data_IF_740151344060
#
_entry.id   IF_740151344060
#
_cell.length_a   1.000
_cell.length_b   1.000
_cell.length_c   1.000
_cell.angle_alpha   90.00
_cell.angle_beta   90.00
_cell.angle_gamma   90.00
#
_symmetry.space_group_name_H-M   'P 1'
#
loop_
_entity.id
_entity.type
_entity.pdbx_description
1 polymer ?
#
# COMPACT_ATOMS: atom_id res chain seq x y z
N UNK A 1 -15.26 9.40 24.47
CA UNK A 1 -14.56 9.47 23.63
C UNK A 1 -13.93 7.99 23.50
N UNK A 2 -13.24 7.54 22.35
CA UNK A 2 -13.01 6.15 21.91
C UNK A 2 -11.40 6.64 22.17
N UNK A 3 -11.04 5.61 23.19
CA UNK A 3 -9.61 4.93 24.03
C UNK A 3 -9.69 5.92 25.95
N UNK A 4 -10.86 6.25 26.11
CA UNK A 4 -11.10 7.05 27.53
C UNK A 4 -10.34 6.33 28.71
N UNK A 5 -10.21 4.69 28.32
CA UNK A 5 -9.34 4.33 29.92
C UNK A 5 -8.24 4.28 29.62
N UNK A 6 -7.20 4.43 28.16
CA UNK A 6 -5.79 4.13 28.57
C UNK A 6 -4.94 4.93 28.73
N UNK A 7 -4.50 5.26 29.64
CA UNK A 7 -3.98 6.80 30.57
C UNK A 7 -2.59 7.28 29.43
N UNK A 8 -2.28 6.08 29.00
CA UNK A 8 -0.68 6.27 27.63
C UNK A 8 -0.92 7.02 26.60
N UNK A 9 -1.61 6.56 26.03
CA UNK A 9 -2.60 6.77 24.87
C UNK A 9 -3.79 8.07 24.65
N UNK A 10 -4.65 7.94 25.55
CA UNK A 10 -5.54 9.12 25.66
C UNK A 10 -5.17 10.53 25.28
N UNK A 11 -6.30 10.60 24.52
CA UNK A 11 -6.26 12.25 23.61
C UNK A 11 -4.77 12.38 22.80
N UNK A 12 -4.02 11.20 22.65
CA UNK A 12 -2.97 11.49 21.47
C UNK A 12 -2.87 11.06 20.33
N UNK A 13 -4.52 10.82 19.50
CA UNK A 13 -4.77 10.02 18.76
C UNK A 13 -5.53 10.45 18.12
N UNK A 14 -5.04 11.39 16.76
CA UNK A 14 -6.43 12.03 15.74
C UNK A 14 -7.58 10.89 15.32
N UNK A 15 -8.48 10.46 15.48
CA UNK A 15 -8.71 9.30 15.26
C UNK A 15 -9.63 9.79 13.84
N UNK A 16 -10.02 10.76 13.51
CA UNK A 16 -10.57 11.79 12.30
C UNK A 16 -9.37 11.28 11.31
N UNK A 17 -8.08 11.08 11.42
CA UNK A 17 -7.19 11.10 10.50
C UNK A 17 -6.86 9.59 9.95
N UNK A 18 -7.22 8.84 10.47
CA UNK A 18 -6.81 6.99 10.44
C UNK A 18 -6.81 6.14 8.95
N UNK A 19 -5.12 6.04 8.65
CA UNK A 19 -5.17 5.84 7.88
C UNK A 19 -4.90 4.04 7.74
N UNK A 20 -4.69 3.13 7.17
CA UNK A 20 -4.28 1.29 7.37
C UNK A 20 -3.46 0.87 6.00
N UNK A 21 -2.85 0.24 6.63
CA UNK A 21 -1.35 -0.12 6.06
C UNK A 21 -1.33 -1.86 5.71
N UNK A 22 -1.22 -2.48 4.80
CA UNK A 22 -1.01 -4.30 4.89
C UNK A 22 -0.44 -5.06 3.77
N UNK A 23 0.41 -5.40 3.93
CA UNK A 23 1.09 -6.52 2.92
C UNK A 23 0.18 -7.84 2.70
N UNK A 24 0.43 -7.93 1.33
CA UNK A 24 -0.13 -9.49 1.03
C UNK A 24 -1.78 -9.53 1.35
N UNK A 25 -2.00 -10.60 1.82
CA UNK A 25 -3.57 -10.86 2.54
C UNK A 25 -3.59 -9.91 3.67
N UNK A 26 -2.57 -9.16 4.76
CA UNK A 26 -2.81 -7.95 5.20
C UNK A 26 -3.22 -6.49 4.16
N UNK A 27 -2.99 -6.90 3.25
CA UNK A 27 -3.36 -6.12 2.21
C UNK A 27 -4.70 -6.19 1.71
N UNK A 28 -5.23 -7.32 1.29
CA UNK A 28 -6.21 -7.63 0.86
C UNK A 28 -7.22 -7.40 2.39
N UNK A 29 -7.55 -7.35 3.69
CA UNK A 29 -7.79 -7.26 4.95
C UNK A 29 -7.95 -5.75 5.00
N UNK A 30 -6.93 -5.22 4.64
CA UNK A 30 -7.33 -3.68 4.31
C UNK A 30 -8.27 -3.05 3.58
N UNK A 31 -8.33 -4.09 2.35
CA UNK A 31 -9.66 -3.55 1.59
C UNK A 31 -10.87 -3.82 1.88
N UNK A 32 -10.69 -5.19 2.40
CA UNK A 32 -12.53 -5.82 2.99
C UNK A 32 -12.68 -4.51 4.38
N UNK A 33 -11.94 -3.98 5.21
CA UNK A 33 -12.20 -3.44 6.18
C UNK A 33 -12.35 -1.96 5.65
N UNK A 34 -11.70 -1.56 5.00
CA UNK A 34 -11.82 0.25 4.36
C UNK A 34 -13.19 -0.13 3.38
N UNK A 35 -13.87 -0.82 3.21
CA UNK A 35 -15.04 -1.19 2.36
C UNK A 35 -16.20 -0.94 3.24
N UNK A 36 -15.86 -1.84 4.43
CA UNK A 36 -17.18 -2.18 5.62
C UNK A 36 -17.36 -0.57 6.56
N UNK A 37 -15.84 -0.02 7.24
CA UNK A 37 -15.42 1.15 7.83
C UNK A 37 -15.17 2.03 7.71
N UNK A 38 -15.92 3.27 7.59
CA UNK A 38 -15.90 4.10 7.44
C UNK A 38 -15.20 5.16 7.80
N UNK A 39 -14.47 4.97 8.88
CA UNK A 39 -13.32 5.48 10.27
C UNK A 39 -11.81 5.52 9.40
N UNK A 40 -11.87 4.64 8.36
CA UNK A 40 -10.75 4.45 7.75
C UNK A 40 -10.37 5.87 6.65
N UNK A 41 -9.35 6.22 6.61
CA UNK A 41 -10.01 7.48 5.46
C UNK A 41 -8.68 7.19 4.22
N UNK A 42 -7.87 6.59 4.68
CA UNK A 42 -6.71 6.48 3.46
C UNK A 42 -6.42 4.73 3.27
N UNK A 43 -5.90 4.01 2.74
CA UNK A 43 -5.58 2.81 2.50
C UNK A 43 -3.95 2.53 1.19
N UNK A 44 -3.29 2.09 2.08
CA UNK A 44 -2.41 1.50 1.78
C UNK A 44 -2.10 0.10 1.06
N UNK A 45 -1.91 -0.19 0.09
CA UNK A 45 -1.97 -1.90 -0.22
C UNK A 45 -0.16 -2.22 -0.76
N UNK A 46 0.64 -3.02 0.21
CA UNK A 46 1.83 -3.53 -0.50
C UNK A 46 1.74 -4.82 -0.94
N UNK A 47 1.94 -4.89 -2.45
CA UNK A 47 1.63 -6.16 -3.17
C UNK A 47 0.48 -6.91 -2.26
N UNK A 48 -0.70 -6.22 -2.49
CA UNK A 48 -1.92 -6.76 -1.57
C UNK A 48 -2.31 -7.87 -2.44
N UNK A 49 -2.87 -8.93 -1.54
CA UNK A 49 -4.13 -9.92 -1.69
C UNK A 49 -4.76 -9.89 -1.60
N UNK A 50 -5.65 -9.70 -2.83
CA UNK A 50 -7.30 -9.35 -2.77
C UNK A 50 -7.85 -10.48 -3.66
N UNK A 51 -7.27 -11.90 -4.28
CA UNK A 51 -8.20 -12.47 -4.72
C UNK A 51 -8.86 -13.10 -4.01
N UNK A 52 -8.69 -13.32 -2.41
CA UNK A 52 -9.90 -14.06 -1.76
C UNK A 52 -11.14 -13.31 -0.93
N UNK A 53 -10.59 -11.97 -1.77
CA UNK A 53 -11.98 -11.03 -1.29
C UNK A 53 -13.01 -11.23 -2.18
N UNK A 54 -14.66 -10.95 -2.28
CA UNK A 54 -15.63 -11.81 -2.72
C UNK A 54 -15.79 -10.55 -4.00
N UNK A 55 -16.12 -10.91 -4.98
CA UNK A 55 -16.07 -10.20 -6.25
C UNK A 55 -17.23 -9.10 -6.18
N UNK A 56 -18.15 -9.43 -5.39
CA UNK A 56 -18.96 -8.21 -5.39
C UNK A 56 -18.69 -6.95 -4.34
N UNK A 57 -17.81 -7.66 -3.33
CA UNK A 57 -17.50 -6.49 -2.48
C UNK A 57 -16.08 -5.84 -2.92
N UNK A 58 -15.40 -6.48 -4.34
CA UNK A 58 -14.53 -5.20 -4.85
C UNK A 58 -14.93 -4.38 -6.11
N UNK A 59 -16.39 -4.85 -6.55
CA UNK A 59 -16.92 -4.24 -7.34
C UNK A 59 -17.62 -2.99 -6.57
N UNK A 60 -17.77 -2.93 -5.13
CA UNK A 60 -18.20 -1.60 -4.53
C UNK A 60 -17.33 -0.95 -4.42
N UNK A 61 -16.01 -0.93 -4.93
CA UNK A 61 -15.29 0.19 -4.51
C UNK A 61 -14.77 0.79 -3.72
N UNK A 62 -13.56 1.17 -3.22
CA UNK A 62 -13.26 2.51 -2.63
C UNK A 62 -13.86 3.67 -2.21
N UNK A 63 -14.07 4.33 -1.85
CA UNK A 63 -14.54 6.00 -1.55
C UNK A 63 -13.69 6.48 -1.24
N UNK A 64 -12.55 6.38 -0.13
CA UNK A 64 -11.41 6.59 0.26
C UNK A 64 -10.12 6.60 -0.84
N UNK A 65 -9.26 7.79 -0.48
CA UNK A 65 -8.01 7.83 -1.34
C UNK A 65 -7.16 6.11 -1.23
N UNK A 66 -6.93 5.86 -2.36
CA UNK A 66 -6.23 4.42 -2.21
C UNK A 66 -4.84 4.24 -3.02
N UNK A 67 -3.62 3.34 -2.36
CA UNK A 67 -2.52 3.36 -2.97
C UNK A 67 -1.81 1.94 -3.33
N UNK A 68 -1.85 1.43 -4.13
CA UNK A 68 -1.87 -0.37 -3.88
C UNK A 68 -0.07 -0.16 -5.00
N UNK A 69 1.20 -0.52 -4.04
CA UNK A 69 2.18 -1.12 -4.69
C UNK A 69 2.18 -2.37 -4.70
N UNK A 70 2.57 -2.79 -6.39
CA UNK A 70 2.47 -4.24 -6.79
C UNK A 70 4.10 -4.70 -7.20
N UNK A 71 4.30 -5.79 -6.65
CA UNK A 71 5.68 -6.29 -7.75
C UNK A 71 5.97 -6.59 -8.67
N UNK A 72 6.69 -6.90 -9.23
CA UNK A 72 7.05 -7.16 -10.40
C UNK A 72 6.87 -8.54 -11.16
N UNK A 73 7.15 -9.71 -9.85
CA UNK A 73 6.31 -11.26 -9.98
C UNK A 73 4.90 -10.96 -9.71
N UNK A 74 4.38 -9.80 -8.82
CA UNK A 74 2.68 -10.16 -9.22
C UNK A 74 1.96 -9.58 -9.94
N UNK A 75 2.87 -8.59 -11.39
CA UNK A 75 2.19 -8.19 -12.34
C UNK A 75 1.59 -9.23 -13.40
N UNK A 76 1.42 -10.04 -13.21
CA UNK A 76 0.73 -11.33 -13.97
C UNK A 76 0.22 -12.16 -13.12
N UNK A 77 -1.43 -12.66 -13.32
CA UNK A 77 -2.03 -13.56 -12.49
C UNK A 77 -3.85 -13.27 -11.82
N UNK A 78 -3.99 -14.12 -11.49
CA UNK A 78 -5.38 -13.95 -11.08
C UNK A 78 -5.62 -12.81 -9.87
N UNK A 79 -4.81 -12.50 -9.06
CA UNK A 79 -5.07 -11.58 -8.30
C UNK A 79 -5.01 -9.83 -8.61
N UNK A 80 -4.41 -9.97 -10.08
CA UNK A 80 -4.34 -8.74 -10.88
C UNK A 80 -5.58 -8.41 -11.73
N UNK A 81 -6.65 -9.41 -11.81
CA UNK A 81 -7.61 -9.22 -12.11
C UNK A 81 -8.61 -8.72 -11.24
N UNK A 82 -8.53 -9.05 -10.09
CA UNK A 82 -9.10 -9.04 -8.89
C UNK A 82 -8.77 -7.41 -7.71
N UNK A 83 -8.04 -7.10 -8.51
CA UNK A 83 -7.02 -5.86 -7.75
C UNK A 83 -7.64 -4.90 -9.42
N UNK A 84 -8.09 -5.24 -10.45
CA UNK A 84 -8.17 -4.51 -11.73
C UNK A 84 -9.66 -3.94 -11.10
N UNK A 85 -10.47 -4.92 -10.82
CA UNK A 85 -12.07 -4.92 -10.71
C UNK A 85 -12.25 -3.63 -9.40
N UNK A 86 -11.51 -3.68 -8.37
CA UNK A 86 -11.35 -3.12 -7.25
C UNK A 86 -10.85 -1.58 -8.03
N UNK A 87 -9.75 -1.62 -8.63
CA UNK A 87 -9.41 -0.22 -9.04
C UNK A 87 -10.33 0.90 -9.67
N UNK A 88 -11.28 -0.15 -10.72
CA UNK A 88 -12.23 0.30 -11.94
C UNK A 88 -13.04 1.14 -10.84
N UNK A 89 -13.49 0.36 -9.26
CA UNK A 89 -14.99 0.49 -8.91
C UNK A 89 -14.55 1.26 -7.76
N UNK A 90 -13.13 2.22 -7.69
CA UNK A 90 -13.04 3.20 -6.92
C UNK A 90 -12.93 4.60 -7.25
N UNK A 91 -13.09 5.37 -6.31
CA UNK A 91 -12.66 7.02 -6.85
C UNK A 91 -11.85 7.56 -7.04
N UNK A 92 -10.60 7.56 -5.88
CA UNK A 92 -9.63 7.71 -5.98
C UNK A 92 -8.45 7.12 -5.46
N UNK A 93 -8.03 5.95 -6.84
CA UNK A 93 -7.20 5.28 -6.24
C UNK A 93 -6.35 4.92 -7.49
N UNK A 94 -4.96 4.59 -7.04
CA UNK A 94 -3.40 4.47 -7.75
C UNK A 94 -3.21 3.55 -7.86
N UNK A 95 -2.41 3.18 -9.11
CA UNK A 95 -1.52 1.62 -8.97
C UNK A 95 -0.06 2.26 -9.43
N UNK A 96 0.61 1.70 -8.54
CA UNK A 96 2.77 1.41 -8.58
C UNK A 96 3.16 -0.21 -8.86
N UNK A 97 3.70 0.00 -10.25
CA UNK A 97 4.48 -1.18 -10.35
C UNK A 97 5.91 -0.67 -9.70
N UNK A 98 6.24 -1.60 -9.15
CA UNK A 98 8.08 -1.60 -8.51
C UNK A 98 8.53 -2.89 -9.21
N UNK A 99 9.10 -2.25 -10.03
CA UNK A 99 10.22 -3.08 -11.00
C UNK A 99 11.38 -4.01 -10.40
N UNK A 100 11.88 -4.97 -10.44
CA UNK A 100 12.63 -5.74 -10.09
C UNK A 100 12.21 -6.68 -8.72
N UNK A 101 11.43 -6.56 -8.58
CA UNK A 101 10.41 -7.16 -7.25
C UNK A 101 9.96 -8.45 -7.23
N UNK A 102 10.27 -8.97 -6.29
CA UNK A 102 9.45 -10.28 -5.69
C UNK A 102 8.23 -9.59 -4.64
N UNK A 103 7.24 -10.86 -4.45
CA UNK A 103 6.35 -10.47 -3.09
C UNK A 103 7.06 -10.64 -1.88
N UNK A 104 7.95 -11.30 -1.75
CA UNK A 104 8.98 -10.98 -0.24
C UNK A 104 9.93 -9.68 -0.53
N UNK A 105 10.03 -8.65 -1.12
CA UNK A 105 10.47 -7.91 -1.03
C UNK A 105 9.98 -6.40 -0.78
N UNK A 106 8.87 -6.91 -0.24
CA UNK A 106 7.89 -6.14 0.58
C UNK A 106 7.63 -6.16 1.94
N UNK A 107 8.51 -7.39 2.87
CA UNK A 107 8.88 -7.79 4.06
C UNK A 107 10.06 -7.20 4.18
N UNK A 108 10.60 -7.26 5.64
CA UNK A 108 11.53 -7.22 5.95
C UNK A 108 13.02 -8.44 6.36
N UNK A 109 12.60 -9.37 5.07
CA UNK A 109 13.40 -10.51 5.34
C UNK A 109 14.62 -10.18 4.65
N UNK A 110 14.66 -9.26 4.12
CA UNK A 110 16.53 -8.73 3.58
C UNK A 110 17.41 -8.30 5.03
N UNK A 111 16.62 -7.92 6.28
CA UNK A 111 17.41 -7.56 7.26
C UNK A 111 17.76 -9.29 8.18
N UNK A 112 17.58 -10.18 7.49
CA UNK A 112 18.11 -11.69 8.53
C UNK A 112 19.12 -12.17 7.68
N UNK A 113 19.25 -12.24 6.50
CA UNK A 113 20.34 -12.80 6.10
C UNK A 113 20.57 -12.84 4.28
N UNK A 114 21.99 -12.31 4.17
CA UNK A 114 22.46 -12.29 3.05
C UNK A 114 21.97 -13.51 1.72
N UNK A 115 22.10 -14.63 2.46
CA UNK A 115 21.84 -15.88 1.63
C UNK A 115 20.45 -15.94 0.91
N UNK A 116 19.54 -15.18 1.38
CA UNK A 116 18.39 -14.85 1.26
C UNK A 116 18.20 -15.00 -0.57
N UNK A 117 19.07 -14.55 -1.52
CA UNK A 117 19.10 -14.28 -2.70
C UNK A 117 19.19 -15.53 -3.51
N UNK A 118 19.63 -16.23 -2.97
CA UNK A 118 20.00 -17.49 -3.58
C UNK A 118 19.23 -18.54 -3.37
N UNK A 119 18.12 -18.28 -3.11
CA UNK A 119 16.89 -19.02 -2.39
C UNK A 119 15.29 -18.85 -2.92
N UNK A 120 16.01 -17.62 -4.38
CA UNK A 120 14.75 -17.07 -4.69
C UNK A 120 13.46 -15.87 -4.01
N UNK A 121 14.29 -15.70 -2.69
CA UNK A 121 13.59 -14.53 -2.10
C UNK A 121 13.56 -12.90 -2.18
N UNK A 122 14.37 -12.86 -2.55
CA UNK A 122 14.25 -11.62 -3.06
C UNK A 122 15.03 -11.00 -4.50
N UNK A 123 14.27 -9.51 -5.04
CA UNK A 123 15.10 -9.53 -6.12
C UNK A 123 16.83 -9.04 -6.49
N UNK A 124 17.21 -9.14 -7.47
CA UNK A 124 18.52 -9.02 -7.85
C UNK A 124 18.91 -7.58 -7.18
N UNK A 125 18.72 -6.93 -7.12
CA UNK A 125 19.06 -5.26 -6.68
C UNK A 125 18.92 -5.30 -5.11
N UNK A 126 19.73 -3.78 -5.16
CA UNK A 126 19.68 -3.37 -3.91
C UNK A 126 18.95 -3.76 -2.42
N UNK A 127 19.28 -4.22 -1.66
CA UNK A 127 18.52 -5.02 -0.74
C UNK A 127 17.49 -4.13 0.67
N UNK A 128 17.78 -2.44 0.06
CA UNK A 128 17.36 -1.69 1.23
C UNK A 128 16.36 -0.98 0.23
N UNK A 129 16.96 -0.81 -1.41
CA UNK A 129 16.02 0.06 -2.21
C UNK A 129 14.54 0.01 -2.14
N UNK A 130 13.90 -1.39 -2.31
CA UNK A 130 12.48 -1.68 -2.23
C UNK A 130 11.60 -1.30 -0.75
N UNK A 131 12.43 -1.74 0.25
CA UNK A 131 12.04 -0.95 1.42
C UNK A 131 12.57 0.78 1.61
N UNK A 132 13.23 1.65 1.05
CA UNK A 132 13.52 3.04 1.10
C UNK A 132 11.84 3.54 0.40
N UNK A 133 11.93 2.66 -0.92
CA UNK A 133 10.43 2.93 -1.52
C UNK A 133 9.48 3.01 -1.04
N UNK A 134 9.22 1.95 -0.50
CA UNK A 134 7.98 1.68 0.84
C UNK A 134 7.94 2.75 1.74
N UNK A 135 9.00 3.13 2.03
CA UNK A 135 8.93 4.43 3.11
C UNK A 135 8.25 5.49 2.51
N UNK A 136 8.83 5.39 2.07
CA UNK A 136 9.24 7.14 0.97
C UNK A 136 7.37 7.30 0.29
N UNK A 137 7.43 6.51 -0.25
CA UNK A 137 6.29 6.03 -0.61
C UNK A 137 4.87 6.33 0.28
N UNK A 138 4.96 5.86 1.44
CA UNK A 138 3.83 5.38 2.97
C UNK A 138 3.87 6.68 3.17
N UNK A 139 5.02 7.42 3.49
CA UNK A 139 5.12 9.28 3.97
C UNK A 139 4.46 9.74 3.56
N UNK A 140 4.79 9.69 1.76
CA UNK A 140 4.25 10.93 1.09
C UNK A 140 3.21 10.67 0.97
N UNK A 141 2.72 9.83 0.86
CA UNK A 141 0.94 9.30 0.81
C UNK A 141 -0.27 9.87 2.16
N UNK A 142 0.42 9.06 3.20
CA UNK A 142 -0.40 9.43 4.51
C UNK A 142 -0.62 10.76 4.72
N UNK A 143 0.78 11.70 4.28
CA UNK A 143 1.15 13.04 4.96
C UNK A 143 -0.18 13.96 3.66
N UNK A 144 0.08 13.01 2.44
CA UNK A 144 -0.86 13.75 1.57
C UNK A 144 -2.22 14.19 1.83
N UNK A 145 -3.28 13.00 2.19
CA UNK A 145 -4.04 12.66 2.38
C UNK A 145 -4.83 12.77 3.60
N UNK A 146 -4.07 12.15 4.40
CA UNK A 146 -4.39 12.36 5.96
C UNK A 146 -3.89 13.76 6.93
N UNK A 147 -2.71 14.76 6.32
CA UNK A 147 -2.23 15.56 7.71
C UNK A 147 -2.89 17.07 6.91
N UNK A 148 -3.31 16.72 5.79
CA UNK A 148 -3.72 18.31 5.05
C UNK A 148 -2.89 19.11 4.71
N UNK A 149 -1.29 18.71 4.27
CA UNK A 149 -0.57 19.76 4.41
C UNK A 149 -0.44 20.21 3.10
N UNK A 150 -0.89 21.46 2.89
CA UNK A 150 -0.82 22.16 1.82
C UNK A 150 0.84 22.36 0.85
N UNK A 151 1.80 21.63 1.82
CA UNK A 151 3.12 21.29 1.21
C UNK A 151 2.99 19.60 0.25
N UNK A 152 2.15 18.80 0.49
CA UNK A 152 1.94 17.65 -0.28
C UNK A 152 1.49 17.99 -1.96
N UNK A 153 2.86 17.81 -2.76
CA UNK A 153 2.31 18.64 -4.22
C UNK A 153 1.25 16.92 -4.56
N UNK A 154 0.41 17.54 -5.39
CA UNK A 154 -0.69 16.20 -6.04
C UNK A 154 0.58 15.38 -6.86
N UNK A 155 1.24 15.87 -6.88
CA UNK A 155 2.35 15.11 -7.82
C UNK A 155 3.46 14.08 -6.90
N UNK A 156 3.37 13.87 -5.90
CA UNK A 156 3.95 13.33 -5.04
C UNK A 156 4.44 11.66 -5.54
N UNK A 157 3.41 11.51 -6.46
CA UNK A 157 3.48 9.51 -6.84
C UNK A 157 4.91 10.31 -8.73
N UNK A 158 4.26 11.40 -8.74
CA UNK A 158 5.65 11.76 -9.96
C UNK A 158 6.96 11.89 -9.61
N UNK A 159 6.82 12.31 -8.23
CA UNK A 159 8.06 13.26 -7.68
C UNK A 159 9.51 11.87 -7.31
N UNK A 160 8.34 10.70 -6.43
CA UNK A 160 8.65 9.29 -6.57
C UNK A 160 9.04 8.39 -7.46
N UNK A 161 8.87 9.02 -8.69
CA UNK A 161 9.24 7.91 -9.95
C UNK A 161 10.04 8.52 -10.92
N UNK A 162 10.34 9.89 -10.46
CA UNK A 162 11.32 10.79 -10.43
C UNK A 162 12.70 10.31 -10.26
N UNK A 163 12.61 10.15 -8.73
CA UNK A 163 13.23 9.50 -7.87
C UNK A 163 14.42 8.69 -8.28
N UNK A 164 13.04 7.72 -7.88
CA UNK A 164 13.16 5.84 -7.90
C UNK A 164 12.56 5.38 -9.71
N UNK A 165 13.37 5.05 -10.56
CA UNK A 165 13.39 4.47 -11.96
C UNK A 165 12.47 2.74 -12.17
N UNK A 166 12.70 2.31 -10.69
CA UNK A 166 11.89 0.84 -10.46
C UNK A 166 10.70 1.16 -9.89
N UNK A 167 10.29 2.65 -9.94
CA UNK A 167 8.95 3.05 -9.31
C UNK A 167 8.17 3.76 -10.66
N UNK A 168 6.99 3.08 -11.06
CA UNK A 168 6.63 2.98 -12.25
C UNK A 168 4.67 2.94 -12.12
N UNK A 169 4.16 4.37 -12.21
CA UNK A 169 2.63 4.07 -12.00
C UNK A 169 2.08 3.27 -13.25
N UNK A 170 1.12 2.76 -12.83
CA UNK A 170 0.35 2.17 -13.90
C UNK A 170 -1.24 2.79 -14.27
N UNK A 171 -1.26 3.23 -15.40
CA UNK A 171 -2.62 4.08 -16.03
C UNK A 171 -3.54 2.98 -15.91
#
# INVERSE_FOLDING_TARGET
MKNAEDTVIRGKMDLERTGIIGHSTGGGGSVYISIKDTRIRALMGLDAWVAPVENALLAEGLDIPSLFLRSEQWSIGPNNYSLDTLMRSSQDSSLVQMKKTTHIDFTMAYMYSPLTKYIGFSGNSDRRKPSEIQRTTALAFFDHHLRGSSTGSSDYLEQIAQKYEDFVPVK
#
